data_IF_164912142657
#
_entry.id   IF_164912142657
#
_cell.length_a   1.000
_cell.length_b   1.000
_cell.length_c   1.000
_cell.angle_alpha   90.00
_cell.angle_beta   90.00
_cell.angle_gamma   90.00
#
_symmetry.space_group_name_H-M   'P 1'
#
loop_
_entity.id
_entity.type
_entity.pdbx_description
1 polymer ?
#
# COMPACT_ATOMS: atom_id res chain seq x y z
N UNK A 1 -15.38 -6.79 -12.75
CA UNK A 1 -16.04 -5.89 -11.75
C UNK A 1 -17.04 -5.08 -11.66
N UNK A 2 -17.78 -4.77 -12.80
CA UNK A 2 -19.27 -4.19 -12.55
C UNK A 2 -20.33 -5.58 -11.90
N UNK A 3 -19.90 -6.73 -12.12
CA UNK A 3 -20.65 -7.28 -11.56
C UNK A 3 -21.12 -7.76 -9.66
N UNK A 4 -19.61 -7.83 -9.50
CA UNK A 4 -19.28 -8.05 -7.99
C UNK A 4 -19.36 -7.16 -7.30
N UNK A 5 -19.75 -5.61 -8.25
CA UNK A 5 -20.09 -4.17 -7.29
C UNK A 5 -21.35 -4.48 -7.30
N UNK A 6 -22.35 -4.68 -8.35
CA UNK A 6 -23.43 -5.09 -8.31
C UNK A 6 -24.17 -6.03 -7.16
N UNK A 7 -23.59 -7.33 -6.86
CA UNK A 7 -23.58 -7.99 -6.08
C UNK A 7 -23.43 -6.98 -4.66
N UNK A 8 -22.59 -6.52 -4.19
CA UNK A 8 -21.96 -5.83 -2.69
C UNK A 8 -23.54 -4.94 -2.35
N UNK A 9 -24.23 -4.65 -3.71
CA UNK A 9 -25.11 -3.72 -3.22
C UNK A 9 -26.75 -4.57 -2.53
N UNK A 10 -26.65 -5.85 -2.63
CA UNK A 10 -27.63 -6.85 -2.33
C UNK A 10 -27.47 -7.08 -0.97
N UNK A 11 -26.62 -7.02 -0.17
CA UNK A 11 -26.26 -7.29 1.30
C UNK A 11 -27.00 -5.99 2.09
N UNK A 12 -27.40 -6.65 2.98
CA UNK A 12 -28.18 -5.65 3.94
C UNK A 12 -27.07 -4.26 4.64
N UNK A 13 -26.17 -4.52 4.84
CA UNK A 13 -25.36 -3.44 4.99
C UNK A 13 -23.70 -3.61 3.84
N UNK A 14 -23.93 -2.78 2.44
CA UNK A 14 -23.27 -2.59 1.11
C UNK A 14 -21.64 -3.06 1.72
N UNK A 15 -21.11 -4.02 1.00
CA UNK A 15 -19.66 -4.33 1.36
C UNK A 15 -18.92 -3.49 0.43
N UNK A 16 -17.10 -2.61 0.98
CA UNK A 16 -16.61 -2.28 0.26
C UNK A 16 -16.01 -3.01 -0.97
N UNK A 17 -15.65 -2.60 -1.79
CA UNK A 17 -15.07 -3.97 -2.91
C UNK A 17 -13.44 -2.59 -3.21
N UNK A 18 -12.31 -4.25 -2.54
CA UNK A 18 -11.39 -3.29 -2.39
C UNK A 18 -10.70 -4.10 -3.72
N UNK A 19 -9.37 -3.42 -4.24
CA UNK A 19 -8.57 -3.96 -4.70
C UNK A 19 -7.15 -3.98 -4.81
N UNK A 20 -6.05 -5.04 -5.17
CA UNK A 20 -4.52 -4.18 -5.10
C UNK A 20 -3.79 -3.91 -6.17
N UNK A 21 -3.20 -2.76 -6.13
CA UNK A 21 -2.87 -2.43 -7.32
C UNK A 21 -1.20 -2.35 -7.41
N UNK A 22 -0.36 -2.89 -7.90
CA UNK A 22 1.23 -2.67 -8.49
C UNK A 22 1.61 -1.49 -9.00
N UNK A 23 2.47 -1.07 -8.75
CA UNK A 23 3.25 0.47 -9.76
C UNK A 23 3.42 0.17 -11.16
N UNK A 24 3.83 -1.37 -11.51
CA UNK A 24 3.60 -1.79 -12.63
C UNK A 24 2.78 -1.39 -13.41
N UNK A 25 1.36 -1.68 -12.71
CA UNK A 25 -0.14 -1.82 -13.45
C UNK A 25 -0.86 -0.18 -13.45
N UNK A 26 -0.20 0.73 -13.04
CA UNK A 26 -0.57 2.06 -12.95
C UNK A 26 -0.47 2.56 -14.73
N UNK A 27 -1.70 2.15 -14.87
CA UNK A 27 -1.97 2.55 -16.39
C UNK A 27 -3.33 3.53 -16.86
N UNK A 28 -3.95 4.20 -17.49
CA UNK A 28 -4.66 4.73 -17.55
C UNK A 28 -6.07 3.90 -18.37
N UNK A 29 -5.80 2.60 -18.38
CA UNK A 29 -6.68 1.42 -18.91
C UNK A 29 -7.47 1.04 -17.58
N UNK A 30 -6.74 1.60 -15.95
CA UNK A 30 -7.65 0.87 -14.70
C UNK A 30 -8.45 2.15 -14.64
N UNK A 31 -8.85 3.19 -14.99
CA UNK A 31 -9.64 4.11 -15.04
C UNK A 31 -10.88 3.82 -15.01
N UNK A 32 -11.71 2.93 -16.23
CA UNK A 32 -12.97 2.43 -15.92
C UNK A 32 -13.27 1.35 -14.90
N UNK A 33 -12.30 1.35 -14.65
CA UNK A 33 -12.89 0.03 -13.18
C UNK A 33 -13.10 0.67 -12.15
N UNK A 34 -12.34 2.14 -11.85
CA UNK A 34 -12.07 2.70 -10.54
C UNK A 34 -13.30 3.09 -10.45
N UNK A 35 -14.44 3.52 -10.92
CA UNK A 35 -15.82 3.28 -10.33
C UNK A 35 -16.69 2.47 -10.00
N UNK A 36 -16.62 1.25 -9.93
CA UNK A 36 -16.44 -0.04 -8.90
C UNK A 36 -15.43 -0.08 -7.84
N UNK A 37 -14.42 0.48 -6.97
CA UNK A 37 -13.85 0.32 -6.37
C UNK A 37 -14.34 1.21 -5.56
N UNK A 38 -14.19 1.19 -4.37
CA UNK A 38 -14.15 1.85 -2.71
C UNK A 38 -12.84 2.30 -2.16
N UNK A 39 -11.94 0.84 -2.41
CA UNK A 39 -10.61 0.80 -1.18
C UNK A 39 -9.89 0.38 -2.66
N UNK A 40 -8.43 1.06 -2.35
CA UNK A 40 -7.52 0.61 -3.53
C UNK A 40 -6.24 0.33 -2.53
N UNK A 41 -5.32 -0.88 -2.03
CA UNK A 41 -4.55 -1.18 -1.48
C UNK A 41 -2.96 -0.97 -2.67
N UNK A 42 -2.31 0.59 -2.50
CA UNK A 42 -1.24 0.75 -3.54
C UNK A 42 0.32 -0.31 -2.90
N UNK A 43 1.07 -1.40 -4.00
CA UNK A 43 2.29 -2.11 -3.47
C UNK A 43 3.16 -1.85 -4.32
N UNK A 44 4.30 -1.28 -3.68
CA UNK A 44 5.38 -0.83 -4.51
C UNK A 44 6.23 -2.07 -4.45
N UNK A 45 6.74 -2.50 -5.15
CA UNK A 45 6.78 -4.08 -5.81
C UNK A 45 8.40 -4.18 -5.23
N UNK A 46 9.22 -3.22 -5.95
CA UNK A 46 11.00 -3.69 -6.29
C UNK A 46 11.77 -2.27 -5.43
N UNK A 47 12.62 -2.66 -4.84
CA UNK A 47 13.72 -1.59 -4.47
C UNK A 47 13.91 -0.60 -5.44
N UNK A 48 14.11 -0.70 -6.74
CA UNK A 48 14.36 0.16 -7.56
C UNK A 48 12.83 1.38 -7.82
N UNK A 49 11.60 0.64 -7.32
CA UNK A 49 10.21 1.45 -7.31
C UNK A 49 10.01 2.17 -6.05
N UNK A 50 10.60 1.65 -4.97
CA UNK A 50 10.69 2.14 -3.60
C UNK A 50 11.42 3.31 -3.69
N UNK A 51 12.91 3.32 -4.62
CA UNK A 51 13.67 4.41 -4.74
C UNK A 51 12.55 5.49 -5.40
N UNK A 52 12.03 5.11 -5.73
CA UNK A 52 11.10 6.88 -6.89
C UNK A 52 9.32 6.27 -6.21
N UNK A 53 9.49 6.22 -4.90
CA UNK A 53 7.88 6.39 -4.32
C UNK A 53 7.38 7.44 -4.30
N UNK A 54 7.42 8.46 -4.30
CA UNK A 54 7.14 9.47 -4.64
C UNK A 54 6.64 10.15 -5.73
N UNK A 55 7.05 9.69 -7.04
CA UNK A 55 6.54 9.94 -8.12
C UNK A 55 5.92 8.41 -8.80
N UNK A 56 5.93 7.41 -7.87
CA UNK A 56 5.18 6.15 -8.18
C UNK A 56 3.55 6.72 -7.69
N UNK A 57 3.53 7.73 -6.23
CA UNK A 57 2.18 7.60 -5.75
C UNK A 57 1.62 8.99 -6.04
N UNK A 58 2.03 10.09 -7.16
CA UNK A 58 2.27 11.26 -7.88
C UNK A 58 1.16 10.49 -8.86
N UNK A 59 1.59 9.33 -9.85
CA UNK A 59 1.24 8.78 -10.98
C UNK A 59 -0.20 8.03 -10.41
N UNK A 60 0.07 7.30 -9.37
CA UNK A 60 -0.95 6.78 -8.94
C UNK A 60 -2.60 7.89 -8.20
N UNK A 61 -2.33 8.78 -7.69
CA UNK A 61 -3.35 9.55 -7.38
C UNK A 61 -3.62 10.43 -8.77
N UNK A 62 -2.75 10.95 -9.95
CA UNK A 62 -3.06 11.18 -11.07
C UNK A 62 -4.27 10.34 -11.90
N UNK A 63 -4.47 8.94 -11.77
CA UNK A 63 -5.00 7.94 -12.33
C UNK A 63 -6.47 7.69 -11.52
N UNK A 64 -6.02 7.86 -9.76
CA UNK A 64 -7.09 7.07 -8.41
C UNK A 64 -7.24 8.15 -7.98
N UNK A 65 -7.80 9.50 -8.27
CA UNK A 65 -7.79 10.84 -7.21
C UNK A 65 -8.67 10.69 -5.66
N UNK A 66 -9.53 10.19 -6.34
CA UNK A 66 -10.93 10.26 -4.76
C UNK A 66 -11.18 9.06 -4.09
N UNK A 67 -9.93 8.08 -4.04
CA UNK A 67 -10.11 6.33 -3.40
C UNK A 67 -9.46 6.35 -2.19
N UNK A 68 -10.23 6.11 -1.61
CA UNK A 68 -9.52 5.33 0.06
C UNK A 68 -8.42 4.47 -0.17
N UNK A 69 -6.92 4.88 0.07
CA UNK A 69 -6.11 4.31 0.01
C UNK A 69 -5.29 3.73 1.39
N UNK A 70 -4.82 2.26 1.25
CA UNK A 70 -4.22 2.01 2.16
C UNK A 70 -2.69 1.54 1.16
N UNK A 71 -1.39 1.58 1.88
CA UNK A 71 -0.21 1.43 1.37
C UNK A 71 0.13 0.32 1.78
N UNK A 72 0.98 -0.30 0.73
CA UNK A 72 1.43 -1.65 1.20
C UNK A 72 2.89 -1.57 1.55
N UNK A 73 3.63 -1.80 2.44
CA UNK A 73 4.66 -2.02 3.05
C UNK A 73 5.20 -3.30 2.77
N UNK A 74 6.48 -3.38 2.18
CA UNK A 74 7.24 -4.73 2.01
C UNK A 74 7.90 -4.90 2.96
N UNK A 75 8.48 -5.76 3.30
CA UNK A 75 9.78 -6.22 4.26
C UNK A 75 10.88 -7.37 3.48
N UNK A 76 10.37 -7.54 2.25
CA UNK A 76 11.40 -8.34 1.49
C UNK A 76 11.31 -7.25 0.10
N UNK A 77 12.46 -7.69 -0.58
CA UNK A 77 12.61 -7.24 -2.18
C UNK A 77 11.93 -8.09 -2.95
N UNK A 78 10.89 -8.61 -3.14
CA UNK A 78 10.45 -9.36 -4.20
C UNK A 78 10.79 -9.52 -5.42
N UNK A 79 10.81 -8.04 -5.90
CA UNK A 79 11.10 -7.99 -7.51
C UNK A 79 13.51 -8.40 -7.65
N UNK A 80 13.77 -8.01 -6.51
CA UNK A 80 15.08 -8.53 -7.09
C UNK A 80 15.35 -9.72 -5.82
N UNK A 81 14.37 -10.29 -5.00
CA UNK A 81 14.64 -11.63 -4.70
C UNK A 81 15.39 -11.83 -3.39
N UNK A 82 15.86 -11.15 -2.34
CA UNK A 82 16.35 -10.34 -1.68
C UNK A 82 15.82 -9.83 -0.58
N UNK A 83 17.01 -9.88 0.57
CA UNK A 83 16.63 -9.10 1.94
C UNK A 83 16.32 -7.68 1.50
N UNK A 84 15.06 -6.95 2.10
CA UNK A 84 15.38 -5.35 1.91
C UNK A 84 16.41 -5.01 2.85
N UNK A 85 16.81 -4.00 2.64
CA UNK A 85 17.45 -3.20 2.97
C UNK A 85 16.89 -2.33 3.67
N UNK A 86 17.40 -1.94 5.11
CA UNK A 86 16.86 -0.96 5.88
C UNK A 86 16.25 0.55 5.52
N UNK A 87 17.44 1.13 4.61
CA UNK A 87 17.16 2.22 4.14
C UNK A 87 16.15 1.87 3.40
N UNK A 88 15.50 1.18 3.00
CA UNK A 88 14.14 1.20 1.72
C UNK A 88 13.26 0.97 2.90
N UNK A 89 13.22 0.28 3.92
CA UNK A 89 12.25 0.17 5.06
C UNK A 89 11.85 1.74 5.50
N UNK A 90 13.40 2.33 5.62
CA UNK A 90 12.97 3.78 6.57
C UNK A 90 12.20 4.42 5.87
N UNK A 91 12.85 4.55 4.40
CA UNK A 91 11.92 4.96 3.30
C UNK A 91 10.69 5.05 3.31
N UNK A 92 10.21 3.56 2.89
CA UNK A 92 8.73 3.55 2.72
C UNK A 92 7.94 3.81 4.26
N UNK A 93 8.44 3.72 5.10
CA UNK A 93 8.00 3.95 6.58
C UNK A 93 7.95 5.88 6.95
N UNK A 94 8.79 6.47 6.31
CA UNK A 94 8.95 7.86 6.72
C UNK A 94 7.99 8.45 5.54
N UNK A 95 7.72 7.91 4.02
CA UNK A 95 6.87 8.40 2.98
C UNK A 95 4.99 8.01 3.53
N UNK A 96 5.26 6.77 3.70
CA UNK A 96 3.66 6.21 4.28
C UNK A 96 3.30 6.98 5.53
N UNK A 97 3.98 7.08 6.97
CA UNK A 97 3.65 7.90 7.78
C UNK A 97 3.15 9.57 7.58
N UNK A 98 4.53 10.14 6.90
CA UNK A 98 3.67 11.92 6.00
C UNK A 98 2.48 11.67 5.52
N UNK A 99 2.37 10.64 4.36
CA UNK A 99 0.72 10.58 3.76
C UNK A 99 -0.24 10.51 4.98
N UNK A 100 -0.70 9.51 5.71
CA UNK A 100 -1.35 9.08 6.61
C UNK A 100 -1.85 10.67 7.75
N UNK A 101 -0.29 11.10 8.34
CA UNK A 101 -1.00 12.02 9.13
C UNK A 101 -1.45 13.63 8.03
N UNK A 102 -1.21 13.33 6.85
CA UNK A 102 -1.44 14.56 5.85
C UNK A 102 -2.92 13.84 5.28
N UNK A 103 -3.10 13.14 6.00
CA UNK A 103 -4.72 12.63 5.55
C UNK A 103 -5.12 12.09 4.23
N UNK A 104 -3.80 11.75 3.14
CA UNK A 104 -3.77 10.95 1.97
C UNK A 104 -3.91 9.69 1.72
N UNK A 105 -3.43 9.01 2.68
CA UNK A 105 -3.69 7.47 3.04
C UNK A 105 -4.13 7.51 4.23
N UNK A 106 -5.16 6.01 3.71
CA UNK A 106 -5.83 5.84 5.34
C UNK A 106 -5.36 4.83 6.51
N UNK A 107 -4.35 4.20 5.66
CA UNK A 107 -3.45 3.42 6.64
C UNK A 107 -2.44 2.52 5.75
N UNK A 108 -1.91 1.71 6.46
CA UNK A 108 -0.01 0.65 5.61
C UNK A 108 -0.85 -0.78 6.04
N UNK A 109 -0.34 -1.94 5.28
CA UNK A 109 -0.49 -3.16 5.15
C UNK A 109 1.07 -3.29 4.98
N UNK A 110 1.20 -4.07 6.16
CA UNK A 110 2.96 -4.52 5.97
C UNK A 110 2.80 -6.62 5.40
N UNK A 111 3.53 -6.39 4.74
CA UNK A 111 3.76 -8.09 4.10
C UNK A 111 5.32 -8.39 3.83
N UNK A 112 5.13 -9.41 4.82
CA UNK A 112 4.58 -10.61 4.79
C UNK A 112 4.65 -11.44 6.19
N UNK A 113 3.58 -11.78 6.74
CA UNK A 113 3.68 -12.59 8.18
C UNK A 113 5.09 -13.57 8.43
N UNK A 114 5.23 -14.26 7.16
CA UNK A 114 6.47 -15.15 7.53
C UNK A 114 7.96 -14.60 7.54
N UNK A 115 8.11 -13.85 7.63
CA UNK A 115 9.40 -12.99 7.55
C UNK A 115 9.49 -12.30 9.17
N UNK A 116 8.62 -12.14 9.94
CA UNK A 116 8.22 -11.24 11.29
C UNK A 116 9.76 -12.01 12.19
N UNK A 117 9.39 -13.40 12.08
CA UNK A 117 10.68 -14.33 13.13
C UNK A 117 11.77 -14.57 12.49
N UNK A 118 12.47 -14.25 11.18
CA UNK A 118 13.65 -14.56 10.58
C UNK A 118 14.63 -13.35 11.06
N UNK A 119 14.36 -12.02 12.12
CA UNK A 119 15.36 -11.36 12.51
C UNK A 119 16.22 -10.68 10.91
N UNK A 120 15.25 -10.90 10.18
CA UNK A 120 15.86 -9.60 9.53
C UNK A 120 16.01 -8.14 9.28
N UNK A 121 17.15 -7.29 9.22
CA UNK A 121 17.13 -5.65 9.57
C UNK A 121 15.63 -4.82 9.56
N UNK A 122 15.72 -5.10 8.21
CA UNK A 122 14.48 -4.00 7.59
C UNK A 122 12.99 -4.47 8.67
N UNK A 123 12.97 -5.53 8.99
CA UNK A 123 11.62 -6.19 9.50
C UNK A 123 12.13 -5.73 11.19
N UNK A 124 12.77 -5.93 11.67
CA UNK A 124 13.02 -5.83 13.11
C UNK A 124 13.07 -3.85 13.27
N UNK A 125 13.33 -3.21 12.20
CA UNK A 125 13.57 -1.87 12.55
C UNK A 125 11.59 -1.62 12.51
N UNK A 126 10.90 -2.33 11.31
CA UNK A 126 9.81 -2.10 11.27
C UNK A 126 8.85 -2.02 12.59
N UNK A 127 9.66 -3.61 13.34
CA UNK A 127 8.71 -4.08 14.55
C UNK A 127 8.75 -2.87 15.36
N UNK A 128 9.98 -2.20 15.84
CA UNK A 128 10.08 -1.19 16.71
C UNK A 128 9.60 0.61 15.95
N UNK A 129 9.18 0.63 14.68
CA UNK A 129 8.85 1.98 14.06
C UNK A 129 6.88 1.34 14.58
N UNK A 130 6.70 -0.18 14.73
CA UNK A 130 4.98 -0.12 14.85
C UNK A 130 4.92 0.33 16.37
N UNK A 131 5.84 -0.08 16.95
CA UNK A 131 5.84 -0.81 18.20
C UNK A 131 5.56 1.08 19.23
N UNK A 132 6.54 2.19 18.32
CA UNK A 132 6.42 3.64 18.66
C UNK A 132 5.58 4.26 18.17
N UNK A 133 4.77 4.17 16.61
CA UNK A 133 3.68 4.75 16.20
C UNK A 133 2.71 4.17 15.88
N UNK A 134 2.51 3.06 15.97
CA UNK A 134 1.31 2.01 15.64
C UNK A 134 -0.12 2.48 16.25
N UNK A 135 -0.13 2.97 17.53
CA UNK A 135 -1.24 3.44 18.24
C UNK A 135 -1.76 4.98 18.03
N UNK A 136 -0.75 5.67 16.81
CA UNK A 136 -1.37 6.97 16.41
C UNK A 136 -1.69 7.25 15.96
N UNK A 137 -3.12 7.94 16.21
CA UNK A 137 -3.71 8.33 15.14
C UNK A 137 -3.96 9.70 14.32
N UNK A 138 -4.42 10.10 13.60
CA UNK A 138 -4.50 11.47 13.03
C UNK A 138 -4.50 12.67 13.70
#
# INVERSE_FOLDING_TARGET
MKQLYDETLTYKRRLDLAIVLYTHQLHPSIQPVMKYVDVVSLWIWTGADIQKIEDNFKKYRSLVPDKQTLLGIYMWDFGGKKELNQDFMVKQLDFAYRLYKEGQIEGMIFHCTPLVNKNLQAVEYAKEWIAKHGDEKR
#
